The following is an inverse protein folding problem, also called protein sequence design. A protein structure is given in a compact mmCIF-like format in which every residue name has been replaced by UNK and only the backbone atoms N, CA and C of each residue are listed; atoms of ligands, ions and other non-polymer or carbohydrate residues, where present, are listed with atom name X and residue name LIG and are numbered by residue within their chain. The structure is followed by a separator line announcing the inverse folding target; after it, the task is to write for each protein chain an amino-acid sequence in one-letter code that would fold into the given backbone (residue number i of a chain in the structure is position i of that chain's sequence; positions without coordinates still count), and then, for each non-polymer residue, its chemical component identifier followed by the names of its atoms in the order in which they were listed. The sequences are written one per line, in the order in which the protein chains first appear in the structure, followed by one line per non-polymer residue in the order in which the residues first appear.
data_IF_659922552982
#
_entry.id   IF_659922552982
#
_cell.length_a   1.000
_cell.length_b   1.000
_cell.length_c   1.000
_cell.angle_alpha   90.00
_cell.angle_beta   90.00
_cell.angle_gamma   90.00
#
_symmetry.space_group_name_H-M   'P 1'
#
loop_
_entity.id
_entity.type
_entity.pdbx_description
1 polymer ?
#
# COMPACT_ATOMS: atom_id res chain seq x y z
N UNK A 1 -5.43 19.89 8.39
CA UNK A 1 -4.86 19.50 7.85
C UNK A 1 -3.39 19.44 8.02
N UNK A 2 -2.80 20.39 8.10
CA UNK A 2 -1.80 20.49 8.54
C UNK A 2 -0.96 19.66 10.28
N UNK A 3 -1.41 19.92 11.13
CA UNK A 3 -1.71 19.43 12.55
C UNK A 3 -1.90 17.64 11.93
N UNK A 4 -2.35 17.14 11.39
CA UNK A 4 -1.87 15.96 10.84
C UNK A 4 -1.34 15.15 10.49
N UNK A 5 -0.56 16.16 9.14
CA UNK A 5 0.79 15.90 8.85
C UNK A 5 1.80 16.17 9.40
N UNK A 6 1.93 16.95 10.66
CA UNK A 6 3.04 17.01 11.43
C UNK A 6 3.21 16.10 12.43
N UNK A 7 2.08 15.49 12.83
CA UNK A 7 1.84 14.30 13.68
C UNK A 7 2.13 13.10 13.10
N UNK A 8 2.19 13.23 12.10
CA UNK A 8 2.13 11.67 10.83
C UNK A 8 3.39 11.70 11.01
N UNK A 9 4.40 12.64 10.38
CA UNK A 9 5.61 12.54 9.76
C UNK A 9 6.64 12.14 10.78
N UNK A 10 6.91 11.96 12.08
CA UNK A 10 7.89 11.42 12.85
C UNK A 10 7.40 10.08 12.86
N UNK A 11 6.33 9.19 12.17
CA UNK A 11 5.83 8.03 12.67
C UNK A 11 6.21 7.04 12.11
N UNK A 12 6.87 7.26 10.55
CA UNK A 12 7.01 6.29 9.67
C UNK A 12 6.15 5.31 9.68
N UNK A 13 5.30 6.27 8.47
CA UNK A 13 4.12 5.70 8.33
C UNK A 13 3.03 4.93 9.13
N UNK A 14 3.20 5.13 10.34
CA UNK A 14 2.19 4.66 11.87
C UNK A 14 3.08 3.69 12.54
N UNK A 15 4.33 3.47 11.86
CA UNK A 15 4.65 2.28 12.33
C UNK A 15 5.96 2.31 14.37
N UNK A 16 6.42 3.30 14.06
CA UNK A 16 7.02 3.91 15.34
C UNK A 16 5.63 5.11 16.30
N UNK A 17 4.43 4.94 15.93
CA UNK A 17 3.90 5.89 16.42
C UNK A 17 3.13 5.28 17.87
N UNK A 18 3.30 6.19 18.89
CA UNK A 18 2.83 5.75 20.41
C UNK A 18 1.24 5.34 19.99
N UNK A 19 0.75 5.39 21.27
CA UNK A 19 -0.54 4.50 21.72
C UNK A 19 -1.22 6.28 21.74
N UNK A 20 -1.20 6.93 22.25
CA UNK A 20 -1.14 8.43 22.29
C UNK A 20 -1.32 9.20 21.04
N UNK A 21 -0.51 8.71 20.34
CA UNK A 21 -0.24 9.40 19.11
C UNK A 21 -0.96 9.21 18.16
N UNK A 22 -1.41 7.50 18.13
CA UNK A 22 -2.30 6.97 17.22
C UNK A 22 -3.73 7.22 17.80
N UNK A 23 -4.00 7.71 19.05
CA UNK A 23 -4.98 7.99 19.46
C UNK A 23 -5.31 9.39 18.97
N UNK A 24 -4.46 10.57 18.96
CA UNK A 24 -4.60 12.14 18.08
C UNK A 24 -4.63 11.82 16.65
N UNK A 25 -4.13 11.30 16.34
CA UNK A 25 -4.31 11.02 14.57
C UNK A 25 -5.35 10.08 14.31
N UNK A 26 -5.97 9.26 15.08
CA UNK A 26 -6.94 8.80 14.78
C UNK A 26 -8.32 10.29 15.21
N UNK A 27 -8.49 10.98 15.77
CA UNK A 27 -9.19 11.97 16.40
C UNK A 27 -9.45 13.33 15.24
N UNK A 28 -8.12 13.68 14.70
CA UNK A 28 -7.82 14.34 13.44
C UNK A 28 -8.41 13.40 12.10
N UNK A 29 -8.20 12.25 12.48
CA UNK A 29 -8.83 11.71 10.98
C UNK A 29 -10.72 11.75 11.04
N UNK A 30 -11.11 11.34 11.82
CA UNK A 30 -12.29 11.41 12.13
C UNK A 30 -13.00 12.53 12.28
N UNK A 31 -12.76 13.86 12.23
CA UNK A 31 -12.99 15.01 12.43
C UNK A 31 -12.63 15.57 10.69
N UNK A 32 -12.07 15.08 10.24
CA UNK A 32 -11.85 15.26 8.24
C UNK A 32 -12.62 14.50 7.85
N UNK A 33 -13.26 13.67 8.12
CA UNK A 33 -14.04 12.36 7.37
C UNK A 33 -15.39 13.03 7.99
N UNK A 34 -15.46 13.86 9.42
CA UNK A 34 -16.82 14.20 9.39
C UNK A 34 -17.18 15.31 8.56
N UNK A 35 -16.26 16.17 8.29
CA UNK A 35 -16.58 17.78 7.69
C UNK A 35 -16.61 17.61 6.23
N UNK A 36 -16.33 16.47 5.54
CA UNK A 36 -16.22 15.65 4.12
C UNK A 36 -17.27 14.72 4.28
N UNK A 37 -18.14 14.40 5.32
CA UNK A 37 -19.50 13.66 4.96
C UNK A 37 -20.46 14.04 3.79
N UNK A 38 -20.90 13.35 2.83
CA UNK A 38 -21.89 13.50 1.71
C UNK A 38 -21.04 13.95 0.24
N UNK A 39 -19.85 14.50 0.59
CA UNK A 39 -19.03 14.66 -0.66
C UNK A 39 -18.62 13.54 -1.68
N UNK A 40 -18.49 13.87 -2.97
CA UNK A 40 -18.72 12.84 -3.93
C UNK A 40 -17.18 12.99 -4.45
N UNK A 41 -16.63 11.58 -4.01
CA UNK A 41 -15.20 11.77 -4.25
C UNK A 41 -14.58 11.71 -6.02
N UNK A 42 -15.61 11.21 -6.92
CA UNK A 42 -15.93 11.15 -8.27
C UNK A 42 -16.25 12.42 -8.84
N UNK A 43 -16.57 13.48 -8.11
CA UNK A 43 -17.28 14.81 -8.96
C UNK A 43 -16.42 15.42 -9.65
N UNK A 44 -16.72 15.92 -11.01
CA UNK A 44 -15.48 16.49 -12.30
C UNK A 44 -14.89 17.78 -11.13
N UNK A 45 -15.00 17.90 -10.41
CA UNK A 45 -14.08 18.73 -9.36
C UNK A 45 -12.94 17.96 -8.55
N UNK A 46 -13.07 17.31 -8.63
CA UNK A 46 -12.24 16.04 -7.68
C UNK A 46 -11.36 15.08 -8.39
N UNK A 47 -11.38 15.36 -9.75
CA UNK A 47 -11.29 14.31 -10.58
C UNK A 47 -9.28 14.75 -10.34
N UNK A 48 -8.99 15.80 -10.56
CA UNK A 48 -7.61 16.00 -10.89
C UNK A 48 -7.05 15.73 -9.11
N UNK A 49 -7.68 15.80 -7.92
CA UNK A 49 -7.37 15.19 -6.76
C UNK A 49 -7.49 13.85 -5.91
N UNK A 50 -8.08 13.47 -7.10
CA UNK A 50 -8.34 11.47 -6.58
C UNK A 50 -7.66 11.14 -7.79
N UNK A 51 -7.47 11.42 -8.83
CA UNK A 51 -6.50 10.72 -9.77
C UNK A 51 -4.90 11.46 -10.39
N UNK A 52 -4.48 10.92 -9.27
CA UNK A 52 -3.15 11.76 -8.69
C UNK A 52 -1.57 10.42 -8.23
N UNK A 53 -0.42 10.99 -8.05
CA UNK A 53 0.48 10.15 -7.60
C UNK A 53 0.32 10.82 -5.84
N UNK A 54 0.45 9.64 -4.85
CA UNK A 54 0.58 9.88 -3.78
C UNK A 54 1.28 8.83 -3.12
N UNK A 55 1.98 9.58 -2.28
CA UNK A 55 2.99 8.66 -1.13
C UNK A 55 2.05 8.58 0.03
N UNK A 56 2.22 7.62 0.53
CA UNK A 56 1.40 6.68 1.31
C UNK A 56 2.02 7.41 2.85
N UNK A 57 1.91 8.38 3.84
CA UNK A 57 2.43 8.72 4.49
C UNK A 57 2.16 8.28 6.00
N UNK A 58 0.62 7.56 6.03
CA UNK A 58 0.54 6.45 7.33
C UNK A 58 -0.79 5.67 7.22
N UNK A 59 -0.83 4.69 7.46
CA UNK A 59 -1.46 3.41 7.97
C UNK A 59 -1.72 3.36 9.04
N UNK A 60 -3.25 3.60 9.56
CA UNK A 60 -3.59 3.60 10.70
C UNK A 60 -3.42 1.75 11.61
N UNK A 61 -3.26 1.43 12.51
CA UNK A 61 -3.90 -0.07 12.98
C UNK A 61 -5.16 -0.61 13.67
N UNK A 62 -5.33 -1.48 12.98
CA UNK A 62 -7.07 -1.64 13.67
C UNK A 62 -6.44 -3.31 14.30
N UNK A 63 -7.23 -3.62 15.18
CA UNK A 63 -6.94 -4.83 15.97
C UNK A 63 -6.99 -5.94 15.20
N UNK A 64 -7.52 -6.12 14.18
CA UNK A 64 -7.72 -7.14 13.06
C UNK A 64 -5.89 -7.47 12.28
N UNK A 65 -5.65 -6.08 12.47
CA UNK A 65 -4.15 -5.93 11.56
C UNK A 65 -3.23 -5.64 12.57
N UNK A 66 -2.24 -6.70 12.55
CA UNK A 66 -1.17 -6.90 13.09
C UNK A 66 0.49 -6.69 11.93
N UNK A 67 -0.31 -6.34 10.99
CA UNK A 67 0.35 -6.50 9.72
C UNK A 67 1.30 -5.09 9.78
N UNK A 68 2.07 -4.62 9.02
CA UNK A 68 2.82 -3.68 9.19
C UNK A 68 2.71 -3.21 7.65
N UNK A 69 2.64 -1.35 7.62
CA UNK A 69 2.34 -0.42 6.84
C UNK A 69 2.46 -1.04 5.38
N UNK A 70 3.57 -1.88 4.72
CA UNK A 70 3.76 -2.53 3.75
C UNK A 70 2.94 -3.69 3.83
N UNK A 71 2.15 -4.14 4.64
CA UNK A 71 1.01 -5.51 4.16
C UNK A 71 1.59 -6.56 4.39
N UNK A 72 2.49 -6.79 5.15
CA UNK A 72 3.33 -7.76 5.82
C UNK A 72 3.27 -7.89 7.08
N UNK A 73 3.60 -9.09 8.07
CA UNK A 73 4.09 -9.96 8.90
C UNK A 73 5.12 -9.38 9.86
N UNK A 74 5.70 -8.64 8.76
CA UNK A 74 7.30 -8.10 9.70
C UNK A 74 7.91 -7.25 10.52
N UNK A 75 6.99 -7.37 11.13
CA UNK A 75 7.12 -6.32 12.64
C UNK A 75 8.12 -6.65 13.55
N UNK A 76 8.21 -7.90 13.72
CA UNK A 76 9.63 -8.38 14.24
C UNK A 76 10.86 -7.37 14.39
N UNK A 77 11.34 -7.07 15.38
CA UNK A 77 13.04 -6.45 14.98
C UNK A 77 13.83 -7.60 13.88
N UNK A 78 13.52 -8.79 14.16
CA UNK A 78 14.25 -9.31 12.91
C UNK A 78 13.80 -9.21 11.09
N UNK A 79 12.15 -8.96 11.31
CA UNK A 79 11.58 -8.82 10.18
C UNK A 79 12.14 -7.49 9.26
N UNK A 80 12.47 -6.48 10.54
CA UNK A 80 12.94 -5.17 10.09
C UNK A 80 14.37 -5.03 9.96
N UNK A 81 15.02 -5.94 10.17
CA UNK A 81 16.78 -6.10 9.74
C UNK A 81 16.91 -6.56 8.38
N UNK A 82 15.58 -7.67 7.95
CA UNK A 82 15.59 -8.37 6.90
C UNK A 82 14.94 -7.51 5.82
N UNK A 83 14.01 -7.08 6.32
CA UNK A 83 13.20 -5.89 5.28
C UNK A 83 12.49 -4.33 5.39
N UNK A 84 13.36 -3.33 5.14
CA UNK A 84 13.10 -2.54 5.45
C UNK A 84 12.71 -1.60 4.30
N UNK A 85 11.38 -1.48 4.88
CA UNK A 85 10.63 -0.37 3.71
C UNK A 85 11.14 1.03 3.55
N UNK A 86 11.91 1.34 2.91
CA UNK A 86 11.94 2.92 2.79
C UNK A 86 11.09 3.96 2.03
N UNK A 87 9.82 3.39 1.37
CA UNK A 87 8.48 4.42 0.88
C UNK A 87 7.72 3.67 0.19
N UNK A 88 6.21 4.07 0.56
CA UNK A 88 5.25 2.80 -0.46
C UNK A 88 4.43 4.47 -0.82
N UNK A 89 4.17 4.13 -1.94
CA UNK A 89 3.23 5.29 -3.12
C UNK A 89 1.72 4.30 -3.85
N UNK A 90 1.14 5.05 -3.64
CA UNK A 90 -0.42 4.41 -4.41
C UNK A 90 -0.20 5.97 -5.14
N UNK A 91 -0.64 5.59 -6.72
CA UNK A 91 -1.38 5.53 -7.94
C UNK A 91 -2.33 5.09 -8.56
N UNK A 92 -3.71 6.60 -8.57
CA UNK A 92 -4.26 6.27 -9.20
C UNK A 92 -4.23 7.31 -10.81
N UNK A 93 -4.90 6.07 -11.08
CA UNK A 93 -4.22 6.65 -13.22
C UNK A 93 -5.20 6.88 -14.14
N UNK A 94 -5.87 7.56 -14.47
CA UNK A 94 -7.00 7.45 -15.68
C UNK A 94 -6.18 6.78 -16.78
N UNK A 95 -6.72 5.87 -17.57
CA UNK A 95 -8.88 5.53 -17.57
C UNK A 95 -8.57 5.31 -16.00
N UNK A 96 -8.52 3.98 -15.69
CA UNK A 96 -8.39 3.21 -14.87
C UNK A 96 -7.44 2.08 -14.20
N UNK A 97 -6.19 3.01 -14.42
CA UNK A 97 -4.85 2.24 -13.67
C UNK A 97 -4.79 2.54 -11.85
N UNK A 98 -4.31 1.55 -11.46
CA UNK A 98 -4.38 1.41 -10.07
C UNK A 98 -2.94 1.08 -10.03
N UNK A 99 -1.95 1.84 -9.00
CA UNK A 99 -0.45 1.12 -8.47
C UNK A 99 -0.20 1.40 -7.42
N UNK A 100 0.38 0.23 -6.79
CA UNK A 100 1.00 0.10 -5.35
C UNK A 100 1.98 0.22 -5.72
N UNK A 101 3.37 0.78 -5.22
CA UNK A 101 4.73 0.49 -5.16
C UNK A 101 5.04 0.59 -3.92
N UNK A 102 6.27 -0.40 -3.24
CA UNK A 102 6.77 -0.60 -2.22
C UNK A 102 8.39 -0.36 -2.57
N UNK A 103 8.75 0.37 -2.21
CA UNK A 103 10.73 0.38 -1.95
C UNK A 103 10.98 -0.08 -0.87
N UNK A 104 12.09 -0.88 -0.65
CA UNK A 104 12.72 -1.34 0.25
C UNK A 104 13.67 -1.64 0.05
N UNK A 105 14.93 -2.47 1.14
CA UNK A 105 15.80 -2.54 0.87
C UNK A 105 15.96 -3.80 1.48
N UNK A 106 16.41 -5.31 1.06
CA UNK A 106 16.68 -6.08 1.74
C UNK A 106 18.03 -6.55 2.64
N UNK A 107 17.94 -6.84 3.63
CA UNK A 107 19.14 -6.60 4.49
C UNK A 107 20.02 -5.83 5.14
N UNK A 108 19.06 -4.50 4.34
CA UNK A 108 19.49 -3.00 4.66
C UNK A 108 20.49 -2.54 3.45
N UNK A 109 20.62 -3.56 2.28
CA UNK A 109 22.44 -3.37 1.41
C UNK A 109 21.33 -3.05 -0.03
N UNK A 110 20.57 -4.31 -0.22
CA UNK A 110 20.02 -4.28 -1.63
C UNK A 110 18.90 -3.92 -1.66
N UNK A 111 19.15 -2.75 -2.57
CA UNK A 111 17.51 -1.81 -3.15
C UNK A 111 16.66 -2.85 -3.78
N UNK A 112 15.16 -3.30 -3.71
CA UNK A 112 14.10 -3.61 -4.50
C UNK A 112 12.83 -2.48 -4.37
N UNK A 113 12.14 -3.23 -5.49
CA UNK A 113 10.76 -2.32 -5.39
C UNK A 113 9.80 -4.01 -5.70
N UNK A 114 8.44 -3.88 -4.89
CA UNK A 114 7.40 -4.42 -5.19
C UNK A 114 6.36 -3.55 -5.82
N UNK A 115 6.02 -4.21 -7.09
CA UNK A 115 4.61 -3.21 -7.60
C UNK A 115 3.47 -4.19 -8.13
N UNK A 116 2.41 -4.02 -7.49
CA UNK A 116 0.99 -4.27 -7.71
C UNK A 116 0.24 -3.18 -8.76
N UNK A 117 0.13 -3.89 -9.92
CA UNK A 117 -0.72 -2.87 -11.23
C UNK A 117 -1.97 -3.74 -11.10
N UNK A 118 -2.80 -2.61 -11.23
CA UNK A 118 -4.44 -3.48 -11.52
C UNK A 118 -5.09 -2.56 -11.59
N UNK A 119 -6.39 -2.60 -12.17
CA UNK A 119 -7.87 -2.07 -12.77
C UNK A 119 -8.29 -1.33 -11.20
N UNK A 120 -8.92 -0.44 -11.43
CA UNK A 120 -9.66 0.25 -10.50
C UNK A 120 -10.39 0.81 -11.33
N UNK A 121 -12.03 0.47 -10.20
CA UNK A 121 -13.31 1.22 -10.83
C UNK A 121 -14.09 1.42 -9.56
N UNK A 122 -15.38 1.71 -9.76
CA UNK A 122 -16.00 2.83 -8.36
C UNK A 122 -16.96 1.14 -8.68
N UNK A 123 -16.83 0.91 -6.88
CA UNK A 123 -17.58 -0.18 -6.77
C UNK A 123 -19.12 -0.57 -6.37
N UNK A 124 -19.94 -0.77 -7.46
CA UNK A 124 -20.86 -1.61 -6.85
C UNK A 124 -21.66 -1.72 -5.40
N UNK A 125 -23.04 -2.21 -5.49
CA UNK A 125 -23.14 -2.11 -4.25
C UNK A 125 -22.97 -3.28 -3.77
N UNK A 126 -23.24 -4.02 -4.81
CA UNK A 126 -22.60 -5.27 -4.48
C UNK A 126 -21.25 -5.86 -4.18
N UNK A 127 -20.45 -5.16 -4.69
CA UNK A 127 -19.30 -5.06 -4.90
C UNK A 127 -18.59 -4.25 -3.52
N UNK A 128 -19.22 -3.67 -3.17
CA UNK A 128 -19.17 -3.15 -1.53
C UNK A 128 -19.69 -4.27 -0.74
N UNK A 129 -21.00 -4.61 -0.57
CA UNK A 129 -20.85 -5.98 0.28
C UNK A 129 -19.79 -7.01 0.32
N UNK A 130 -19.62 -7.27 -0.62
CA UNK A 130 -18.03 -8.18 -1.18
C UNK A 130 -17.10 -7.95 -0.40
N UNK A 131 -17.01 -6.42 -0.44
CA UNK A 131 -15.60 -6.06 0.05
C UNK A 131 -15.38 -5.79 1.89
N UNK A 132 -16.42 -5.42 2.02
CA UNK A 132 -16.77 -5.32 3.18
C UNK A 132 -16.33 -6.33 4.60
N UNK A 133 -16.29 -7.26 4.07
CA UNK A 133 -16.10 -8.86 4.45
C UNK A 133 -16.00 -9.20 5.94
N UNK A 134 -15.33 -8.40 6.75
CA UNK A 134 -14.83 -8.00 8.28
C UNK A 134 -15.11 -6.85 8.38
N UNK A 135 -15.50 -6.02 8.07
CA UNK A 135 -15.67 -4.38 8.63
C UNK A 135 -16.93 -4.46 9.07
N UNK A 136 -16.95 -4.06 9.67
CA UNK A 136 -18.68 -3.17 10.49
C UNK A 136 -19.03 -1.69 10.17
N UNK A 137 -17.95 -1.28 9.38
CA UNK A 137 -18.62 0.24 8.87
C UNK A 137 -18.98 -0.36 7.50
N UNK A 138 -19.92 0.45 6.94
CA UNK A 138 -20.34 0.14 6.04
C UNK A 138 -20.20 1.25 4.88
N UNK A 139 -19.43 0.92 3.38
CA UNK A 139 -18.63 1.52 2.33
C UNK A 139 -19.57 2.43 2.06
N UNK A 140 -18.66 3.53 1.95
CA UNK A 140 -19.81 4.91 1.25
C UNK A 140 -20.14 4.53 -0.31
N UNK A 141 -20.07 5.58 -1.22
CA UNK A 141 -20.44 5.73 -2.64
C UNK A 141 -19.02 5.70 -3.08
N UNK A 142 -18.29 6.59 -2.36
CA UNK A 142 -17.14 6.65 -2.81
C UNK A 142 -16.16 5.84 -2.62
N UNK A 143 -16.74 4.61 -2.57
CA UNK A 143 -15.79 3.11 -2.38
C UNK A 143 -15.17 2.78 -3.75
N UNK A 144 -13.74 2.59 -3.89
CA UNK A 144 -12.99 2.46 -5.23
C UNK A 144 -12.92 0.53 -5.10
N UNK A 145 -13.50 -0.08 -5.96
CA UNK A 145 -12.71 -1.47 -6.11
C UNK A 145 -11.84 -1.28 -6.79
N UNK A 146 -10.21 -1.95 -6.27
CA UNK A 146 -9.20 -2.52 -7.73
C UNK A 146 -8.59 -3.98 -7.32
N UNK A 147 -8.75 -4.42 -8.98
CA UNK A 147 -8.40 -5.95 -9.03
C UNK A 147 -6.92 -5.77 -9.49
N UNK A 148 -6.15 -6.19 -8.68
CA UNK A 148 -4.18 -6.23 -8.78
C UNK A 148 -4.21 -7.17 -9.34
N UNK A 149 -3.46 -7.27 -10.37
CA UNK A 149 -2.46 -8.85 -10.81
C UNK A 149 -1.58 -8.82 -9.98
N UNK A 150 -0.96 -10.43 -10.38
CA UNK A 150 0.00 -11.04 -9.26
C UNK A 150 1.09 -9.71 -9.44
N UNK A 151 1.65 -9.93 -7.57
CA UNK A 151 2.76 -8.84 -7.45
C UNK A 151 4.28 -9.01 -8.16
N UNK A 152 5.22 -7.86 -8.62
CA UNK A 152 5.78 -7.58 -9.27
C UNK A 152 6.85 -7.42 -8.47
N UNK A 153 8.01 -8.48 -8.08
CA UNK A 153 9.36 -7.98 -7.25
C UNK A 153 10.98 -8.04 -8.23
N UNK A 154 11.37 -6.46 -8.32
CA UNK A 154 12.58 -6.55 -8.95
C UNK A 154 13.66 -6.21 -7.34
N UNK A 155 14.52 -6.26 -7.76
CA UNK A 155 15.34 -6.52 -6.96
C UNK A 155 17.13 -5.89 -7.80
N UNK A 156 17.40 -4.88 -6.83
CA UNK A 156 18.49 -4.08 -7.81
C UNK A 156 17.67 -2.41 -7.82
N UNK A 157 19.17 -1.70 -7.94
CA UNK A 157 19.09 -0.19 -8.28
C UNK A 157 18.00 -0.25 -9.67
N UNK A 158 17.50 0.87 -10.25
CA UNK A 158 16.91 1.28 -11.33
C UNK A 158 15.77 -0.18 -12.15
N UNK A 159 14.94 -0.83 -11.20
CA UNK A 159 13.98 -1.75 -12.08
C UNK A 159 14.58 -3.14 -12.19
N UNK A 160 16.15 -3.30 -11.25
CA UNK A 160 16.78 -4.98 -11.04
C UNK A 160 17.25 -5.44 -11.90
N UNK A 161 18.26 -6.43 -11.62
CA UNK A 161 18.78 -6.84 -12.08
C UNK A 161 17.94 -8.28 -12.23
N UNK A 162 16.40 -8.59 -11.47
CA UNK A 162 15.89 -9.80 -10.98
C UNK A 162 14.89 -9.20 -11.00
N UNK A 163 14.12 -9.42 -11.81
CA UNK A 163 12.15 -9.63 -11.72
C UNK A 163 11.94 -10.40 -11.46
N UNK A 164 10.99 -10.58 -10.84
CA UNK A 164 9.87 -11.96 -10.06
C UNK A 164 8.26 -11.38 -10.46
N UNK A 165 7.29 -12.29 -10.45
CA UNK A 165 6.11 -11.96 -10.91
C UNK A 165 5.84 -13.70 -9.30
N UNK A 166 5.68 -12.95 -8.10
CA UNK A 166 5.38 -13.22 -6.97
C UNK A 166 3.49 -13.39 -6.43
N UNK A 167 3.03 -14.38 -6.12
CA UNK A 167 1.48 -14.31 -5.25
C UNK A 167 0.78 -14.40 -6.30
N UNK A 168 -0.51 -14.74 -5.67
CA UNK A 168 -2.18 -14.34 -6.59
C UNK A 168 -2.44 -13.16 -6.52
N UNK A 169 -3.38 -12.91 -7.70
CA UNK A 169 -4.34 -11.85 -8.16
C UNK A 169 -4.83 -11.58 -6.66
N UNK A 170 -5.37 -10.30 -6.57
CA UNK A 170 -5.98 -9.75 -4.99
C UNK A 170 -6.88 -8.78 -5.58
N UNK A 171 -8.36 -9.18 -5.05
CA UNK A 171 -9.09 -7.70 -4.81
C UNK A 171 -9.36 -6.67 -4.05
N UNK A 172 -9.30 -5.25 -3.46
CA UNK A 172 -9.28 -4.71 -2.72
C UNK A 172 -10.34 -3.53 -2.57
N UNK A 173 -10.67 -2.98 -1.88
CA UNK A 173 -11.61 -2.25 -1.74
C UNK A 173 -11.34 -1.01 -0.90
N UNK A 174 -10.94 0.59 -1.55
CA UNK A 174 -10.63 1.77 -0.66
C UNK A 174 -11.93 2.54 -0.68
N UNK A 175 -12.41 2.94 0.37
CA UNK A 175 -13.31 4.02 0.89
C UNK A 175 -12.79 5.43 0.88
N UNK A 176 -12.91 6.33 -0.03
CA UNK A 176 -12.29 7.63 0.25
C UNK A 176 -13.02 8.36 0.86
N UNK A 177 -13.21 8.58 2.24
CA UNK A 177 -13.23 9.70 2.93
C UNK A 177 -13.10 10.80 3.25
N UNK A 178 -11.97 11.21 2.60
CA UNK A 178 -11.74 12.65 2.63
C UNK A 178 -10.59 12.82 1.60
N UNK A 179 -11.19 13.89 1.02
CA UNK A 179 -9.73 14.32 -0.23
C UNK A 179 -9.75 16.14 -0.40
N UNK A 180 -8.54 16.80 -0.68
CA UNK A 180 -7.80 17.85 -0.62
C UNK A 180 -6.58 18.09 -1.67
N UNK A 181 -6.38 19.23 -1.67
CA UNK A 181 -4.68 19.24 -2.49
C UNK A 181 -3.75 18.49 -1.70
N UNK A 182 -3.56 18.79 -0.50
CA UNK A 182 -2.56 17.89 -0.09
C UNK A 182 -2.87 16.59 0.46
N UNK A 183 -4.08 16.12 0.91
CA UNK A 183 -3.90 14.45 1.31
C UNK A 183 -5.21 14.39 0.90
N UNK A 184 -5.69 12.48 0.69
CA UNK A 184 -6.16 11.42 0.71
C UNK A 184 -6.19 10.83 1.48
N UNK A 185 -7.57 10.66 2.26
CA UNK A 185 -7.89 9.53 3.48
C UNK A 185 -8.53 8.80 2.83
N UNK A 186 -8.41 7.39 3.20
CA UNK A 186 -9.00 6.25 2.87
C UNK A 186 -9.62 5.15 3.62
N UNK A 187 -10.17 4.60 3.82
CA UNK A 187 -10.56 3.30 4.63
C UNK A 187 -10.71 2.10 3.75
N UNK A 188 -9.52 0.91 4.79
CA UNK A 188 -9.40 -0.17 3.94
C UNK A 188 -10.85 -0.93 4.14
N UNK A 189 -11.72 -1.62 2.81
CA UNK A 189 -13.17 -1.89 2.38
C UNK A 189 -12.93 -3.17 3.94
N UNK A 190 -12.13 -4.01 3.89
CA UNK A 190 -12.31 -5.26 4.97
C UNK A 190 -12.14 -4.94 5.91
N UNK A 191 -10.87 -4.16 6.05
CA UNK A 191 -10.45 -4.15 7.73
C UNK A 191 -10.76 -2.43 8.34
N UNK A 192 -11.21 -1.71 7.41
CA UNK A 192 -11.51 -0.40 8.04
C UNK A 192 -10.72 0.13 8.72
N UNK A 193 -9.39 0.18 8.00
CA UNK A 193 -7.82 0.61 8.68
C UNK A 193 -8.25 2.23 7.80
N UNK A 194 -7.38 3.33 8.45
CA UNK A 194 -7.51 4.54 7.68
C UNK A 194 -5.91 4.26 6.62
N UNK A 195 -6.16 5.00 6.08
CA UNK A 195 -4.50 5.26 4.75
C UNK A 195 -4.59 7.13 4.82
N UNK A 196 -3.62 7.35 5.15
CA UNK A 196 -3.25 8.67 4.39
C UNK A 196 -2.45 8.87 3.27
N UNK A 197 -2.75 9.72 2.26
CA UNK A 197 -1.94 9.29 1.42
C UNK A 197 -1.40 10.77 1.38
N UNK A 198 -0.46 11.23 1.09
CA UNK A 198 0.19 13.03 0.73
C UNK A 198 0.38 12.89 -0.88
N UNK A 199 -0.25 13.74 -1.16
CA UNK A 199 -0.10 14.35 -2.94
C UNK A 199 1.23 14.31 -2.97
N UNK A 200 1.87 14.00 -4.13
CA UNK A 200 3.24 14.21 -4.81
C UNK A 200 3.48 15.81 -4.39
N UNK A 201 2.79 16.86 -4.92
CA UNK A 201 3.42 18.32 -5.03
C UNK A 201 3.38 18.55 -3.51
N UNK A 202 3.31 17.91 -2.78
CA UNK A 202 3.59 18.39 -1.20
C UNK A 202 4.77 17.43 -0.76
N UNK A 203 5.23 16.65 -1.51
CA UNK A 203 6.78 16.07 -0.93
C UNK A 203 7.80 16.56 -1.81
N UNK A 204 8.83 17.17 -1.04
CA UNK A 204 9.97 17.63 -1.24
C UNK A 204 10.79 17.11 -1.99
N UNK A 205 10.64 16.59 -3.58
CA UNK A 205 11.45 16.20 -4.37
C UNK A 205 11.76 14.75 -4.67
N UNK A 206 12.95 14.25 -5.16
CA UNK A 206 13.04 13.26 -6.13
C UNK A 206 12.97 12.11 -5.65
N UNK A 207 12.04 11.43 -4.72
CA UNK A 207 11.78 9.93 -4.33
C UNK A 207 10.55 9.63 -5.57
N UNK A 208 9.76 10.47 -5.45
CA UNK A 208 8.20 10.14 -6.11
C UNK A 208 8.25 10.03 -7.64
N UNK A 209 9.20 10.76 -8.36
CA UNK A 209 9.54 10.91 -9.81
C UNK A 209 10.38 9.11 -10.22
N UNK A 210 10.97 9.30 -9.22
CA UNK A 210 12.07 7.91 -9.06
C UNK A 210 11.10 6.39 -9.12
N UNK A 211 10.13 6.76 -8.22
CA UNK A 211 9.22 5.56 -7.89
C UNK A 211 8.57 5.28 -8.81
N UNK A 212 7.78 6.72 -9.64
CA UNK A 212 6.93 6.54 -10.86
C UNK A 212 7.59 5.66 -11.91
N UNK A 213 8.94 6.35 -12.02
CA UNK A 213 9.88 5.61 -13.26
C UNK A 213 10.35 4.02 -13.44
N UNK A 214 10.11 3.56 -11.81
CA UNK A 214 10.70 2.35 -11.22
C UNK A 214 9.82 1.41 -11.62
N UNK A 215 8.13 1.71 -11.37
CA UNK A 215 7.12 0.53 -11.21
C UNK A 215 7.10 0.44 -12.86
N UNK A 216 7.22 1.42 -13.78
CA UNK A 216 7.06 0.97 -15.24
C UNK A 216 8.23 0.39 -15.93
N UNK A 217 9.72 0.35 -15.30
CA UNK A 217 10.56 -0.31 -15.32
C UNK A 217 10.16 -1.86 -15.37
N UNK A 218 9.53 -1.95 -14.08
CA UNK A 218 9.05 -3.33 -13.58
C UNK A 218 8.04 -3.95 -14.51
N UNK A 219 7.13 -3.11 -14.56
CA UNK A 219 5.80 -4.11 -15.76
C UNK A 219 6.48 -4.49 -17.01
N UNK A 220 7.15 -3.08 -17.86
CA UNK A 220 7.38 -3.42 -18.90
C UNK A 220 8.41 -4.82 -18.96
N UNK A 221 9.31 -4.78 -18.31
CA UNK A 221 10.09 -6.10 -17.91
C UNK A 221 9.35 -7.28 -18.02
N UNK A 222 9.59 -8.37 -18.96
CA UNK A 222 9.05 -9.68 -18.64
C UNK A 222 9.47 -10.09 -17.09
N UNK A 223 8.55 -10.13 -15.84
CA UNK A 223 8.88 -11.25 -14.90
C UNK A 223 9.35 -12.60 -15.10
N UNK A 224 10.10 -12.79 -14.45
CA UNK A 224 10.40 -14.61 -14.56
C UNK A 224 9.11 -15.15 -13.60
N UNK A 225 7.84 -15.96 -14.77
CA UNK A 225 7.06 -16.22 -14.01
C UNK A 225 7.20 -17.37 -13.07
N UNK A 226 6.13 -17.38 -11.54
CA UNK A 226 6.31 -18.79 -10.98
C UNK A 226 7.01 -20.15 -11.79
N UNK A 227 8.03 -20.33 -11.95
CA UNK A 227 8.56 -22.02 -11.93
C UNK A 227 8.42 -22.32 -10.97
N UNK A 228 8.31 -23.57 -10.83
CA UNK A 228 8.59 -24.60 -9.65
C UNK A 228 10.18 -24.13 -8.97
N UNK A 229 10.86 -23.91 -10.57
CA UNK A 229 12.76 -23.63 -10.01
C UNK A 229 12.95 -22.41 -9.09
N UNK A 230 12.05 -21.57 -9.98
CA UNK A 230 12.31 -20.00 -9.56
C UNK A 230 11.71 -20.17 -7.99
N UNK A 231 11.10 -20.82 -7.42
CA UNK A 231 10.41 -20.55 -6.15
C UNK A 231 11.36 -21.19 -5.09
N UNK A 232 11.84 -22.69 -5.81
CA UNK A 232 12.82 -23.29 -5.75
C UNK A 232 14.36 -22.48 -4.91
N UNK A 233 14.50 -22.13 -5.68
CA UNK A 233 16.21 -20.65 -5.81
C UNK A 233 15.49 -19.89 -4.26
N UNK A 234 14.37 -19.07 -4.54
CA UNK A 234 13.95 -18.05 -3.63
C UNK A 234 13.88 -19.54 -2.13
N UNK A 235 13.73 -20.45 -2.24
CA UNK A 235 13.62 -21.07 -0.85
C UNK A 235 14.72 -21.77 -0.12
N UNK A 236 15.88 -21.80 -1.26
CA UNK A 236 16.70 -22.34 -0.67
C UNK A 236 18.09 -20.97 -0.18
N UNK A 237 17.48 -19.43 -0.67
CA UNK A 237 18.32 -18.42 -0.90
C UNK A 237 17.62 -17.71 0.33
N UNK A 238 16.42 -18.18 0.64
CA UNK A 238 15.75 -17.52 1.86
C UNK A 238 16.41 -18.65 3.06
N UNK A 239 16.16 -20.00 3.14
CA UNK A 239 16.67 -20.98 3.86
C UNK A 239 18.20 -20.68 4.27
N UNK A 240 19.09 -20.05 3.24
CA UNK A 240 20.55 -19.75 3.56
C UNK A 240 20.67 -18.90 4.71
N UNK A 241 19.78 -17.08 4.22
CA UNK A 241 19.91 -16.61 4.95
C UNK A 241 19.35 -16.48 6.93
N UNK A 242 18.24 -17.50 7.06
CA UNK A 242 17.70 -17.41 8.46
C UNK A 242 17.60 -18.31 8.94
N UNK A 243 18.83 -19.53 8.30
CA UNK A 243 19.13 -21.08 9.20
C UNK A 243 17.92 -21.56 9.56
N UNK A 244 16.52 -20.59 9.52
CA UNK A 244 15.17 -22.20 10.56
C UNK A 244 14.27 -21.46 10.46
N UNK A 245 13.56 -21.64 9.09
CA UNK A 245 12.36 -21.34 9.40
C UNK A 245 11.47 -22.22 8.44
N UNK A 246 10.38 -22.49 8.77
CA UNK A 246 9.12 -23.40 7.70
C UNK A 246 9.01 -22.69 6.19
N UNK A 247 9.39 -23.11 5.32
CA UNK A 247 9.24 -22.10 3.67
C UNK A 247 7.49 -21.98 3.79
N UNK A 248 6.91 -22.80 4.13
CA UNK A 248 5.34 -22.43 3.79
C UNK A 248 4.82 -21.44 4.47
N UNK A 249 5.53 -20.78 5.76
CA UNK A 249 4.76 -19.62 6.45
C UNK A 249 5.93 -18.32 5.47
N UNK A 250 6.31 -18.45 4.65
CA UNK A 250 7.23 -17.24 4.21
C UNK A 250 6.15 -16.54 2.86
N UNK A 251 5.18 -17.86 2.14
CA UNK A 251 4.84 -17.30 0.59
C UNK A 251 3.20 -17.29 1.07
N UNK A 252 2.50 -17.45 2.16
CA UNK A 252 0.90 -17.40 2.97
C UNK A 252 1.45 -16.04 3.04
N UNK A 253 1.88 -14.95 2.36
CA UNK A 253 1.58 -13.61 2.14
C UNK A 253 0.03 -13.62 1.66
N UNK A 254 -0.93 -13.19 2.46
CA UNK A 254 -1.95 -12.67 2.21
C UNK A 254 -1.56 -10.85 2.28
N UNK A 255 -0.91 -10.94 1.09
CA UNK A 255 -1.25 -9.26 0.52
C UNK A 255 -2.89 -8.95 0.59
N UNK A 256 -3.13 -9.19 1.34
CA UNK A 256 -4.73 -8.43 1.86
C UNK A 256 -4.64 -7.00 2.51
N UNK A 257 -3.73 -6.40 2.01
CA UNK A 257 -4.20 -5.19 2.72
C UNK A 257 -5.29 -4.57 1.99
N UNK A 258 -6.28 -5.28 2.53
CA UNK A 258 -7.83 -3.96 2.61
C UNK A 258 -8.32 -4.55 4.37
#
# INVERSE_FOLDING_TARGET
VSQLIELIEPTDRGVSATAETRGQISALIDRLEESWRGSDAFATENEALLFRRNEVAYVGQTSSVSANAAGGKYRGRLGRLVFRTDALFQHVLLPDVAVNVIQFKLLGLIPGAAVLKGRWSVASEEARSELRRNSTRALSSNCVAVDFDAPIVAFGRTGGALTLELGPTSKVGLDVTYLDERIRICRGGSSGTPFVFRADSCADGAPLADASNQWQLCVERRPLQQSPAAFATFAAAGLCVTGWLPVSRWFALPMAVA
#
